data_IF_343886010195
#
_entry.id   IF_343886010195
#
_cell.length_a   1.000
_cell.length_b   1.000
_cell.length_c   1.000
_cell.angle_alpha   90.00
_cell.angle_beta   90.00
_cell.angle_gamma   90.00
#
_symmetry.space_group_name_H-M   'P 1'
#
loop_
_entity.id
_entity.type
_entity.pdbx_description
1 polymer ?
#
# COMPACT_ATOMS: atom_id res chain seq x y z
N UNK A 1 2.19 -2.01 -16.64
CA UNK A 1 3.52 -2.22 -17.00
C UNK A 1 3.39 -3.26 -15.51
N UNK A 2 4.35 -4.30 -15.17
CA UNK A 2 4.79 -5.05 -14.27
C UNK A 2 5.92 -4.97 -14.09
N UNK A 3 6.20 -3.93 -12.83
CA UNK A 3 7.12 -3.51 -12.42
C UNK A 3 8.56 -4.31 -12.01
N UNK A 4 8.02 -5.50 -11.40
CA UNK A 4 9.51 -6.60 -10.68
C UNK A 4 9.69 -7.28 -12.18
N UNK A 5 9.07 -7.48 -13.18
CA UNK A 5 9.44 -7.66 -14.53
C UNK A 5 10.41 -6.88 -15.34
N UNK A 6 10.02 -5.53 -15.07
CA UNK A 6 10.78 -4.49 -15.98
C UNK A 6 12.21 -4.01 -15.38
N UNK A 7 12.05 -4.53 -13.66
CA UNK A 7 13.68 -4.24 -12.63
C UNK A 7 14.27 -5.64 -13.15
N UNK A 8 13.91 -6.86 -13.11
CA UNK A 8 14.47 -8.45 -13.86
C UNK A 8 15.03 -7.71 -14.83
N UNK A 9 14.62 -7.77 -15.68
CA UNK A 9 14.71 -7.38 -17.39
C UNK A 9 15.91 -6.34 -17.05
N UNK A 10 15.90 -5.15 -17.07
CA UNK A 10 17.00 -4.11 -16.99
C UNK A 10 18.01 -4.74 -16.16
N UNK A 11 18.13 -5.11 -15.07
CA UNK A 11 19.27 -5.43 -14.34
C UNK A 11 19.94 -7.12 -14.55
N UNK A 12 18.89 -8.03 -15.35
CA UNK A 12 19.57 -9.23 -16.29
C UNK A 12 20.15 -8.34 -16.89
N UNK A 13 19.68 -6.97 -18.13
CA UNK A 13 20.57 -6.94 -19.60
C UNK A 13 21.68 -5.91 -18.70
N UNK A 14 21.51 -5.04 -18.00
CA UNK A 14 23.27 -5.03 -17.23
C UNK A 14 23.94 -5.65 -16.56
N UNK A 15 23.63 -6.82 -15.86
CA UNK A 15 24.34 -7.52 -15.78
C UNK A 15 25.47 -8.54 -16.59
N UNK A 16 24.62 -8.99 -17.67
CA UNK A 16 25.04 -9.77 -18.94
C UNK A 16 25.79 -8.47 -19.98
N UNK A 17 25.88 -7.50 -19.76
CA UNK A 17 26.36 -6.78 -20.85
C UNK A 17 27.01 -5.41 -20.61
N UNK A 18 26.60 -4.77 -19.59
CA UNK A 18 27.27 -3.33 -19.10
C UNK A 18 28.56 -3.81 -18.09
N UNK A 19 29.71 -2.71 -18.14
CA UNK A 19 30.58 -2.48 -17.52
C UNK A 19 30.25 -1.01 -16.70
N UNK A 20 29.71 -1.27 -15.77
CA UNK A 20 29.28 0.15 -14.70
C UNK A 20 30.95 0.95 -14.58
N UNK A 21 30.97 2.15 -14.87
CA UNK A 21 31.84 2.87 -14.47
C UNK A 21 31.57 3.31 -13.07
N UNK A 22 32.92 3.45 -12.32
CA UNK A 22 32.96 4.15 -11.27
C UNK A 22 31.99 5.77 -10.98
N UNK A 23 31.07 5.88 -9.81
CA UNK A 23 30.28 6.82 -9.87
C UNK A 23 30.64 7.83 -8.57
N UNK A 24 30.59 9.12 -8.58
CA UNK A 24 30.54 9.68 -7.23
C UNK A 24 29.01 9.32 -6.05
N UNK A 25 29.62 9.48 -4.73
CA UNK A 25 28.58 9.35 -3.96
C UNK A 25 27.81 10.85 -3.71
N UNK A 26 26.40 10.84 -2.57
CA UNK A 26 26.74 12.13 -2.29
C UNK A 26 27.90 12.62 -0.93
N UNK A 27 28.49 11.59 -0.30
CA UNK A 27 29.65 12.04 0.43
C UNK A 27 30.84 12.74 -0.89
N UNK A 28 30.32 12.60 -2.13
CA UNK A 28 31.66 13.04 -2.46
C UNK A 28 32.81 11.87 -2.88
N UNK A 29 32.78 10.70 -2.30
CA UNK A 29 33.40 9.57 -2.18
C UNK A 29 33.19 9.19 -3.58
N UNK A 30 34.28 7.92 -4.07
CA UNK A 30 33.73 7.00 -5.37
C UNK A 30 33.18 5.74 -5.34
N UNK A 31 32.06 5.33 -6.03
CA UNK A 31 31.56 4.22 -5.60
C UNK A 31 31.76 3.00 -6.56
N UNK A 32 32.52 2.11 -5.96
CA UNK A 32 33.29 1.51 -7.20
C UNK A 32 32.45 0.51 -7.80
N UNK A 33 32.93 0.57 -9.45
CA UNK A 33 32.40 -0.39 -10.29
C UNK A 33 31.40 -1.70 -9.85
N UNK A 34 32.10 -2.62 -8.88
CA UNK A 34 31.74 -3.37 -8.59
C UNK A 34 30.63 -3.77 -8.24
N UNK A 35 30.45 -2.46 -7.03
CA UNK A 35 29.25 -2.31 -6.10
C UNK A 35 27.90 -2.23 -7.15
N UNK A 36 28.38 -1.82 -7.97
CA UNK A 36 27.07 -2.06 -8.93
C UNK A 36 26.65 -3.24 -9.47
N UNK A 37 27.80 -3.59 -9.76
CA UNK A 37 27.79 -4.89 -10.37
C UNK A 37 27.09 -5.82 -9.03
N UNK A 38 27.70 -6.03 -7.74
CA UNK A 38 26.85 -6.68 -6.66
C UNK A 38 25.21 -6.27 -6.11
N UNK A 39 25.20 -4.86 -6.71
CA UNK A 39 23.92 -4.80 -6.45
C UNK A 39 23.01 -4.76 -7.61
N UNK A 40 23.22 -4.76 -8.43
CA UNK A 40 22.30 -5.84 -9.90
C UNK A 40 21.82 -7.43 -9.65
N UNK A 41 23.17 -8.02 -9.48
CA UNK A 41 23.26 -9.25 -8.76
C UNK A 41 22.47 -9.76 -7.10
N UNK A 42 22.44 -8.77 -6.35
CA UNK A 42 21.61 -9.07 -5.60
C UNK A 42 20.10 -9.04 -5.70
N UNK A 43 19.68 -7.56 -6.16
CA UNK A 43 18.19 -7.75 -7.03
C UNK A 43 17.41 -8.40 -7.56
N UNK A 44 18.25 -9.15 -8.71
CA UNK A 44 18.09 -10.13 -9.30
C UNK A 44 17.86 -11.07 -8.21
N UNK A 45 18.79 -12.23 -7.36
CA UNK A 45 18.68 -13.20 -6.34
C UNK A 45 17.78 -12.84 -5.64
N UNK A 46 17.32 -11.71 -4.89
CA UNK A 46 15.98 -11.29 -4.06
C UNK A 46 15.00 -11.61 -4.80
N UNK A 47 14.71 -10.90 -6.04
CA UNK A 47 13.44 -11.36 -6.94
C UNK A 47 13.15 -12.98 -7.86
N UNK A 48 14.78 -13.87 -7.54
CA UNK A 48 14.36 -14.69 -7.92
C UNK A 48 13.90 -15.50 -6.81
N UNK A 49 14.33 -15.11 -5.44
CA UNK A 49 13.82 -16.12 -4.23
C UNK A 49 12.26 -15.44 -3.61
N UNK A 50 12.24 -14.08 -3.97
CA UNK A 50 11.17 -13.79 -3.26
C UNK A 50 9.67 -14.54 -3.73
N UNK A 51 8.41 -14.64 -3.09
CA UNK A 51 7.47 -14.71 -3.37
C UNK A 51 6.65 -13.62 -3.85
N UNK A 52 6.38 -13.64 -4.85
CA UNK A 52 5.74 -12.04 -5.96
C UNK A 52 4.52 -12.41 -5.72
N UNK A 53 3.66 -10.85 -4.98
CA UNK A 53 2.23 -10.89 -4.99
C UNK A 53 2.37 -9.43 -5.71
N UNK A 54 1.12 -9.74 -6.77
CA UNK A 54 0.63 -8.84 -7.76
C UNK A 54 -0.67 -8.02 -7.18
N UNK A 55 -1.25 -7.43 -6.91
CA UNK A 55 -2.20 -6.67 -6.08
C UNK A 55 -3.16 -6.38 -7.65
N UNK A 56 -4.08 -6.46 -7.48
CA UNK A 56 -5.03 -5.73 -8.72
C UNK A 56 -5.75 -4.86 -7.61
N UNK A 57 -5.96 -3.43 -8.48
CA UNK A 57 -6.30 -2.45 -8.06
C UNK A 57 -7.57 -2.29 -6.83
N UNK A 58 -8.11 -3.02 -6.92
CA UNK A 58 -9.76 -3.53 -6.16
C UNK A 58 -8.99 -4.14 -5.05
N UNK A 59 -8.33 -5.26 -4.72
CA UNK A 59 -7.59 -5.93 -3.78
C UNK A 59 -6.61 -4.65 -2.89
N UNK A 60 -6.13 -3.96 -3.84
CA UNK A 60 -4.75 -2.85 -3.11
C UNK A 60 -5.97 -1.90 -2.75
N UNK A 61 -7.53 -1.17 -2.99
CA UNK A 61 -8.02 -0.67 -2.54
C UNK A 61 -8.65 -0.95 -1.09
N UNK A 62 -9.14 -2.36 -1.53
CA UNK A 62 -9.52 -3.25 0.01
C UNK A 62 -8.67 -2.79 0.92
N UNK A 63 -7.54 -3.34 0.80
CA UNK A 63 -5.94 -3.46 1.68
C UNK A 63 -6.13 -2.12 2.11
N UNK A 64 -5.53 -1.58 1.51
CA UNK A 64 -5.79 0.44 1.76
C UNK A 64 -6.77 0.89 3.08
N UNK A 65 -8.09 0.38 2.42
CA UNK A 65 -9.55 0.17 3.07
C UNK A 65 -9.18 0.08 4.99
N UNK A 66 -8.26 -1.32 4.82
CA UNK A 66 -7.79 -1.99 6.34
C UNK A 66 -7.20 -1.65 6.76
N UNK A 67 -6.27 -0.76 6.35
CA UNK A 67 -4.83 -0.07 6.39
C UNK A 67 -5.57 1.45 7.67
N UNK A 68 -6.51 2.41 6.82
CA UNK A 68 -6.75 3.01 7.90
C UNK A 68 -7.30 2.53 8.91
N UNK A 69 -7.99 1.27 9.49
CA UNK A 69 -8.40 0.94 10.60
C UNK A 69 -6.84 1.14 11.51
N UNK A 70 -5.74 1.45 10.91
CA UNK A 70 -4.78 0.78 11.62
C UNK A 70 -3.92 1.76 11.68
N UNK A 71 -3.40 2.56 10.63
CA UNK A 71 -2.47 3.40 10.59
C UNK A 71 -3.68 4.99 10.84
N UNK A 72 -5.06 5.24 10.91
CA UNK A 72 -5.96 6.30 10.83
C UNK A 72 -6.06 6.77 9.43
N UNK A 73 -6.85 8.01 9.35
CA UNK A 73 -7.03 8.72 8.16
C UNK A 73 -6.21 9.14 7.58
N UNK A 74 -5.43 9.91 6.75
CA UNK A 74 -3.97 10.52 6.32
C UNK A 74 -4.59 12.13 7.56
N UNK A 75 -5.32 12.92 7.88
CA UNK A 75 -5.67 13.68 8.48
C UNK A 75 -5.55 13.63 10.24
N UNK A 76 -5.50 12.15 10.92
CA UNK A 76 -5.37 11.53 11.74
C UNK A 76 -3.89 11.47 12.38
N UNK A 77 -3.50 12.64 13.16
CA UNK A 77 -2.08 12.07 14.28
C UNK A 77 -2.59 10.87 14.98
N UNK A 78 -2.10 9.94 14.51
CA UNK A 78 -2.36 8.69 15.11
C UNK A 78 -0.67 8.09 15.73
N UNK A 79 -0.48 7.62 16.97
CA UNK A 79 1.03 7.24 17.13
C UNK A 79 1.34 5.86 16.48
N UNK A 80 2.86 6.03 16.00
CA UNK A 80 3.11 4.70 15.82
C UNK A 80 3.17 3.36 16.42
N UNK A 81 2.83 3.59 17.98
CA UNK A 81 2.38 2.42 18.54
C UNK A 81 1.33 1.37 18.16
N UNK A 82 0.47 2.54 16.98
CA UNK A 82 -0.90 1.25 16.66
C UNK A 82 -0.62 0.63 15.27
N UNK A 83 0.68 1.09 14.89
CA UNK A 83 0.73 0.86 13.65
C UNK A 83 1.83 -0.40 14.20
N UNK A 84 2.63 -0.42 15.14
CA UNK A 84 3.43 -1.65 15.98
C UNK A 84 2.61 -2.55 16.77
N UNK A 85 1.28 -2.08 17.30
CA UNK A 85 0.77 -3.12 17.72
C UNK A 85 0.07 -4.36 17.12
N UNK A 86 0.07 -3.40 15.46
CA UNK A 86 -0.57 -4.37 14.41
C UNK A 86 0.25 -4.95 13.69
N UNK A 87 1.22 -4.71 13.40
CA UNK A 87 2.57 -5.48 12.57
C UNK A 87 2.78 -6.24 13.43
N UNK A 88 2.97 -6.36 14.81
CA UNK A 88 3.79 -7.51 15.53
C UNK A 88 3.46 -8.71 15.48
N UNK A 89 1.74 -8.91 15.49
CA UNK A 89 0.94 -9.92 15.45
C UNK A 89 0.50 -10.57 14.09
N UNK A 90 1.51 -9.86 12.84
CA UNK A 90 1.48 -10.65 11.33
C UNK A 90 2.35 -11.19 11.06
N UNK A 91 1.93 -12.99 10.66
CA UNK A 91 2.66 -13.92 10.35
C UNK A 91 3.41 -13.53 8.60
N UNK A 92 4.56 -13.65 8.41
CA UNK A 92 4.62 -13.42 7.15
C UNK A 92 4.95 -14.81 6.40
N UNK A 93 4.11 -14.95 5.18
CA UNK A 93 3.54 -16.03 4.26
C UNK A 93 5.00 -16.57 3.80
N UNK A 94 5.98 -15.92 3.60
CA UNK A 94 8.10 -16.01 3.66
C UNK A 94 8.75 -14.96 4.01
N UNK A 95 9.62 -15.47 3.92
CA UNK A 95 11.10 -14.76 4.79
C UNK A 95 11.31 -13.72 3.12
N UNK A 96 11.00 -13.74 2.45
CA UNK A 96 11.26 -12.69 1.22
C UNK A 96 10.49 -12.49 0.60
N UNK A 97 9.57 -11.28 0.29
CA UNK A 97 8.20 -10.92 -0.49
C UNK A 97 8.19 -9.79 -1.00
N UNK A 98 7.72 -9.50 -2.74
CA UNK A 98 7.48 -8.75 -3.62
C UNK A 98 6.20 -8.14 -2.94
N UNK A 99 5.68 -7.41 -3.03
CA UNK A 99 4.37 -6.98 -2.80
C UNK A 99 3.80 -5.54 -4.06
N UNK A 100 3.46 -5.69 -4.76
CA UNK A 100 2.90 -4.50 -6.15
C UNK A 100 1.64 -4.58 -6.68
N UNK A 101 1.43 -2.80 -6.89
CA UNK A 101 0.26 -2.47 -6.86
C UNK A 101 0.47 -1.55 -7.71
N UNK A 102 -0.93 -0.76 -8.72
CA UNK A 102 -1.17 0.33 -9.05
C UNK A 102 -0.95 1.48 -8.24
N UNK A 103 -0.18 2.38 -7.96
CA UNK A 103 -0.24 3.07 -7.13
C UNK A 103 -1.19 4.18 -7.35
N UNK A 104 -1.44 4.71 -9.12
CA UNK A 104 -2.39 5.72 -9.60
C UNK A 104 -3.79 5.52 -9.23
N UNK A 105 -3.83 4.32 -9.58
CA UNK A 105 -5.63 3.63 -9.26
C UNK A 105 -5.92 3.52 -7.75
N UNK A 106 -4.71 3.07 -7.05
CA UNK A 106 -4.79 3.10 -5.66
C UNK A 106 -5.31 4.95 -4.61
N UNK A 107 -4.37 5.99 -5.77
CA UNK A 107 -4.63 7.08 -5.42
C UNK A 107 -6.09 8.00 -5.83
N UNK A 108 -6.37 7.42 -7.12
CA UNK A 108 -7.50 7.57 -7.79
C UNK A 108 -8.92 6.81 -6.85
N UNK A 109 -9.05 5.64 -6.13
CA UNK A 109 -9.57 5.41 -5.11
C UNK A 109 -9.81 5.77 -3.75
N UNK A 110 -8.69 6.59 -3.14
CA UNK A 110 -8.18 7.03 -2.32
C UNK A 110 -9.05 8.86 -2.27
N UNK A 111 -9.01 9.45 -3.76
CA UNK A 111 -9.72 10.27 -3.95
C UNK A 111 -11.29 9.91 -4.10
N UNK A 112 -12.39 8.67 -4.81
CA UNK A 112 -13.04 8.82 -4.64
C UNK A 112 -14.17 7.97 -3.23
N UNK A 113 -12.90 7.99 -2.45
CA UNK A 113 -13.20 7.56 -0.76
C UNK A 113 -13.07 8.86 -0.13
N UNK A 114 -12.59 10.22 -0.33
CA UNK A 114 -12.75 11.40 -0.27
C UNK A 114 -11.42 11.28 1.13
N UNK A 115 -10.82 10.44 0.89
CA UNK A 115 -9.43 10.68 1.71
C UNK A 115 -8.28 11.14 1.30
N UNK A 116 -8.45 11.31 0.04
CA UNK A 116 -7.23 12.67 -0.70
C UNK A 116 -8.10 13.78 -1.27
N UNK A 117 -7.81 14.45 -1.41
CA UNK A 117 -7.57 15.55 -2.91
C UNK A 117 -6.82 16.05 -3.77
N UNK A 118 -6.33 15.01 -4.06
CA UNK A 118 -5.30 14.89 -5.03
C UNK A 118 -5.87 15.29 -6.44
N UNK A 119 -5.43 16.32 -7.20
CA UNK A 119 -5.66 16.68 -8.57
C UNK A 119 -5.51 15.38 -9.62
N UNK A 120 -5.57 15.57 -10.77
CA UNK A 120 -5.67 14.68 -11.68
C UNK A 120 -4.11 14.83 -12.03
N UNK A 121 -3.56 16.17 -12.27
CA UNK A 121 -1.78 16.14 -12.58
C UNK A 121 -1.66 15.70 -11.86
N UNK A 122 -1.60 15.39 -10.41
CA UNK A 122 -0.47 15.17 -9.47
C UNK A 122 -0.76 13.04 -9.11
N UNK A 123 -2.11 12.67 -9.85
CA UNK A 123 -2.64 11.28 -9.93
C UNK A 123 -1.57 10.76 -11.32
N UNK A 124 -1.75 11.92 -12.01
CA UNK A 124 -1.09 12.02 -13.40
C UNK A 124 0.85 11.78 -13.33
N UNK A 125 0.91 11.64 -12.20
CA UNK A 125 2.52 11.51 -12.23
C UNK A 125 2.71 10.36 -11.17
N UNK A 126 1.51 9.36 -10.64
CA UNK A 126 1.68 8.27 -9.70
C UNK A 126 2.02 6.65 -11.32
N UNK A 127 2.78 5.98 -10.34
CA UNK A 127 2.80 4.96 -11.42
C UNK A 127 3.00 3.23 -10.53
N UNK A 128 3.36 2.28 -11.23
CA UNK A 128 3.23 1.19 -10.37
C UNK A 128 4.11 1.62 -8.81
N UNK A 129 3.74 0.82 -8.14
CA UNK A 129 5.20 0.91 -6.65
C UNK A 129 5.32 -0.56 -6.50
N UNK A 130 6.44 -0.95 -6.00
CA UNK A 130 7.16 -2.35 -5.50
C UNK A 130 7.25 -2.10 -4.22
N UNK A 131 7.30 -3.30 -3.52
CA UNK A 131 7.92 -3.54 -1.76
C UNK A 131 8.44 -4.88 -1.57
N UNK A 132 9.87 -4.76 -1.16
CA UNK A 132 10.51 -5.66 -0.92
C UNK A 132 11.05 -5.88 0.05
N UNK A 133 9.71 -6.77 1.01
CA UNK A 133 9.69 -7.47 2.58
C UNK A 133 11.15 -8.42 2.52
N UNK A 134 12.13 -8.25 3.25
CA UNK A 134 12.79 -8.95 3.64
C UNK A 134 13.11 -9.31 5.40
N UNK A 135 12.60 -10.50 4.96
CA UNK A 135 11.97 -10.89 6.44
C UNK A 135 13.26 -12.36 7.16
N UNK A 136 14.35 -12.45 6.46
CA UNK A 136 15.06 -13.72 6.77
C UNK A 136 16.09 -13.31 7.62
N UNK A 137 16.93 -12.34 7.81
CA UNK A 137 17.65 -12.04 9.06
C UNK A 137 16.77 -12.34 10.12
N UNK A 138 17.09 -13.14 11.54
CA UNK A 138 16.87 -13.41 12.69
C UNK A 138 16.21 -12.03 13.09
N UNK A 139 17.47 -11.17 12.86
CA UNK A 139 17.74 -9.97 13.96
C UNK A 139 16.63 -8.60 13.52
N UNK A 140 16.67 -8.48 11.93
CA UNK A 140 15.69 -7.47 11.86
C UNK A 140 15.33 -7.88 9.90
N UNK A 141 13.82 -6.76 10.10
CA UNK A 141 13.26 -7.20 9.05
C UNK A 141 13.55 -5.86 8.20
N UNK A 142 13.67 -5.65 7.35
CA UNK A 142 13.61 -4.51 6.04
C UNK A 142 12.91 -4.54 4.80
N UNK A 143 12.53 -3.42 4.50
CA UNK A 143 11.62 -3.02 3.59
C UNK A 143 12.15 -1.80 2.52
N UNK A 144 11.89 -2.15 1.25
CA UNK A 144 12.41 -1.26 0.19
C UNK A 144 11.48 -1.20 -0.81
N UNK A 145 11.38 0.38 -1.15
CA UNK A 145 10.52 0.64 -2.10
C UNK A 145 10.96 1.34 -3.36
N UNK A 146 10.45 0.51 -4.50
CA UNK A 146 11.06 1.06 -6.00
C UNK A 146 9.64 1.06 -6.40
N UNK A 147 10.12 2.31 -7.03
CA UNK A 147 8.72 3.18 -7.75
C UNK A 147 8.79 3.21 -9.81
N UNK A 148 7.98 3.00 -10.26
CA UNK A 148 8.04 3.18 -11.78
C UNK A 148 8.08 4.66 -12.19
N UNK A 149 9.06 5.47 -12.73
CA UNK A 149 8.91 6.08 -13.68
C UNK A 149 7.80 6.43 -14.96
N UNK A 150 8.19 5.58 -15.77
CA UNK A 150 7.41 4.99 -16.92
C UNK A 150 7.40 3.96 -17.12
N UNK A 151 6.51 3.25 -18.28
CA UNK A 151 6.64 2.38 -18.66
C UNK A 151 7.89 1.24 -18.75
N UNK A 152 8.98 1.82 -18.90
CA UNK A 152 10.40 1.63 -19.38
C UNK A 152 11.24 1.40 -18.27
N UNK A 153 11.52 2.44 -16.97
CA UNK A 153 11.99 3.23 -16.33
C UNK A 153 11.78 3.49 -14.83
N UNK A 154 12.02 2.64 -13.66
CA UNK A 154 11.97 2.96 -12.24
C UNK A 154 12.84 2.97 -11.84
N UNK A 155 12.72 3.64 -10.45
CA UNK A 155 13.84 4.38 -9.21
C UNK A 155 13.70 3.00 -8.72
N UNK A 156 14.97 2.54 -8.39
CA UNK A 156 15.56 2.05 -7.48
C UNK A 156 15.53 2.35 -5.87
N UNK A 157 15.65 1.52 -4.99
CA UNK A 157 15.69 1.96 -3.40
C UNK A 157 16.84 2.53 -3.13
N UNK A 158 16.79 3.97 -3.16
CA UNK A 158 17.92 4.58 -2.28
C UNK A 158 18.19 4.59 -0.70
N UNK A 159 17.10 4.46 0.08
CA UNK A 159 17.42 4.32 1.35
C UNK A 159 16.55 2.50 1.75
N UNK A 160 17.30 2.04 2.79
CA UNK A 160 16.16 0.91 3.31
C UNK A 160 15.69 1.12 4.50
N UNK A 161 14.71 1.17 4.75
CA UNK A 161 14.16 0.82 6.25
C UNK A 161 14.40 -0.39 7.18
N UNK A 162 14.88 -0.65 7.95
CA UNK A 162 15.54 -1.73 9.42
C UNK A 162 14.86 -1.49 10.27
N UNK A 163 13.84 -2.38 10.52
CA UNK A 163 13.12 -2.87 11.58
C UNK A 163 13.87 -3.78 12.42
N UNK A 164 14.40 -3.53 13.51
CA UNK A 164 14.94 -4.48 14.67
C UNK A 164 13.50 -5.26 15.37
N UNK A 165 14.20 -6.54 15.27
CA UNK A 165 12.97 -7.70 15.97
C UNK A 165 13.05 -7.78 17.27
N UNK A 166 12.22 -7.89 18.03
CA UNK A 166 12.58 -8.52 19.86
C UNK A 166 13.17 -9.85 19.84
N UNK A 167 12.82 -9.80 20.69
CA UNK A 167 13.15 -11.73 21.51
C UNK A 167 12.23 -12.73 21.04
N UNK A 168 10.75 -12.48 20.73
CA UNK A 168 10.26 -13.41 20.38
C UNK A 168 10.11 -13.23 18.14
N UNK A 169 11.44 -12.72 18.14
CA UNK A 169 11.24 -12.56 16.45
C UNK A 169 10.40 -11.47 15.72
N UNK A 170 9.61 -10.77 16.47
CA UNK A 170 8.69 -9.78 15.86
C UNK A 170 9.18 -8.27 15.67
N UNK A 171 8.71 -7.79 14.74
CA UNK A 171 9.22 -6.25 14.55
C UNK A 171 9.13 -5.32 15.60
N UNK A 172 10.14 -4.63 15.74
CA UNK A 172 9.75 -3.34 16.94
C UNK A 172 10.26 -2.16 16.05
N UNK A 173 9.06 -1.33 15.41
CA UNK A 173 8.77 0.41 15.15
C UNK A 173 9.75 1.14 15.79
N UNK A 174 9.53 1.07 17.60
CA UNK A 174 10.65 1.85 18.26
C UNK A 174 11.84 2.07 17.85
N UNK A 175 12.00 1.03 17.09
CA UNK A 175 14.01 0.77 16.86
C UNK A 175 14.00 0.90 15.62
N UNK A 176 13.77 1.65 14.37
CA UNK A 176 13.54 1.43 13.27
C UNK A 176 14.95 2.75 12.81
N UNK A 177 16.02 2.33 11.69
CA UNK A 177 16.65 3.02 10.93
C UNK A 177 16.56 2.59 9.56
N UNK A 178 17.41 4.13 8.82
CA UNK A 178 17.76 3.81 7.50
C UNK A 178 19.07 3.75 7.33
N UNK A 179 19.01 2.60 6.54
CA UNK A 179 20.34 2.30 5.74
C UNK A 179 20.44 3.24 4.31
N UNK A 180 21.57 3.91 3.84
CA UNK A 180 21.33 4.50 2.48
C UNK A 180 22.08 3.67 1.31
N UNK A 181 21.50 3.16 0.40
CA UNK A 181 22.13 3.00 -0.81
C UNK A 181 23.25 3.55 -1.36
N UNK A 182 24.18 3.43 -1.52
CA UNK A 182 25.19 4.24 -2.08
C UNK A 182 25.25 3.99 -3.47
N UNK A 183 24.95 2.74 -4.45
CA UNK A 183 24.90 2.80 -5.83
C UNK A 183 23.82 3.18 -5.99
N UNK A 184 23.02 3.15 -5.57
CA UNK A 184 20.99 3.96 -5.99
C UNK A 184 21.37 5.54 -5.84
N UNK A 185 21.92 5.57 -4.78
CA UNK A 185 21.80 7.46 -4.65
C UNK A 185 23.03 7.62 -5.50
N UNK A 186 24.40 7.46 -6.09
CA UNK A 186 25.50 7.77 -7.06
C UNK A 186 24.23 7.98 -8.18
N UNK A 187 22.89 6.99 -8.78
CA UNK A 187 23.10 6.46 -9.79
C UNK A 187 21.84 8.11 -10.24
N UNK A 188 20.95 8.07 -8.98
CA UNK A 188 20.11 9.43 -8.54
C UNK A 188 20.70 10.62 -8.79
N UNK A 189 22.25 10.73 -8.39
CA UNK A 189 22.50 12.24 -8.56
C UNK A 189 23.41 12.13 -9.59
N UNK A 190 24.09 10.86 -10.82
CA UNK A 190 24.18 11.25 -12.07
C UNK A 190 22.98 11.21 -13.10
N UNK A 191 21.65 11.03 -12.76
CA UNK A 191 21.00 10.92 -13.39
C UNK A 191 19.90 12.51 -12.85
N UNK A 192 20.36 13.56 -11.74
CA UNK A 192 20.08 14.69 -11.85
C UNK A 192 19.05 14.80 -11.10
N UNK A 193 18.17 13.61 -10.36
CA UNK A 193 17.60 14.07 -9.26
C UNK A 193 17.73 14.53 -8.20
N UNK A 194 19.26 14.15 -7.84
CA UNK A 194 19.97 14.84 -6.18
C UNK A 194 20.96 15.73 -6.65
N UNK A 195 20.09 16.84 -6.94
CA UNK A 195 21.28 18.31 -8.02
C UNK A 195 22.33 18.84 -6.37
N UNK A 196 21.29 18.83 -5.79
CA UNK A 196 21.74 19.48 -4.16
C UNK A 196 21.92 19.24 -2.72
N UNK A 197 22.17 19.34 -1.77
CA UNK A 197 21.62 18.96 -0.16
C UNK A 197 20.50 19.05 0.12
N UNK A 198 19.62 20.50 -0.41
CA UNK A 198 18.57 20.55 -0.36
C UNK A 198 17.33 19.93 -1.20
N UNK A 199 17.43 19.59 -2.00
CA UNK A 199 16.99 18.94 -3.09
C UNK A 199 16.98 17.23 -2.85
N UNK A 200 18.16 16.46 -2.21
CA UNK A 200 18.31 15.34 -1.78
C UNK A 200 17.64 15.28 -0.78
N UNK A 201 17.87 15.79 0.36
CA UNK A 201 16.89 15.87 1.90
C UNK A 201 14.87 15.88 1.38
N UNK A 202 14.76 16.96 0.71
CA UNK A 202 13.12 16.78 0.25
C UNK A 202 12.86 15.48 -0.48
N UNK A 203 14.01 15.16 -1.27
CA UNK A 203 13.50 13.67 -1.79
C UNK A 203 13.28 12.66 -1.05
N UNK A 204 14.79 12.81 0.11
CA UNK A 204 14.85 11.52 0.98
C UNK A 204 13.52 11.49 2.08
N UNK A 205 12.88 12.36 2.63
CA UNK A 205 12.11 12.57 3.10
C UNK A 205 10.34 12.16 3.15
N UNK A 206 10.48 12.47 1.60
CA UNK A 206 9.56 12.07 0.09
C UNK A 206 9.22 10.70 0.77
N UNK A 207 10.48 9.78 0.43
CA UNK A 207 10.25 8.72 -0.12
C UNK A 207 10.38 8.29 1.28
N UNK A 208 10.74 8.60 2.48
CA UNK A 208 10.87 7.67 3.90
C UNK A 208 8.97 8.01 3.81
N UNK A 209 8.16 9.01 3.74
CA UNK A 209 7.31 8.96 4.19
C UNK A 209 6.59 8.23 2.86
N UNK A 210 6.54 8.11 2.29
CA UNK A 210 5.97 6.84 0.99
C UNK A 210 5.76 5.60 1.85
N UNK A 211 7.44 5.04 1.89
CA UNK A 211 7.70 3.59 2.47
C UNK A 211 7.33 3.65 3.76
N UNK A 212 6.99 4.33 4.93
CA UNK A 212 6.48 4.34 6.05
C UNK A 212 4.76 4.14 5.86
N UNK A 213 4.26 5.03 5.03
CA UNK A 213 3.19 5.22 4.88
C UNK A 213 2.45 4.23 4.54
N UNK A 214 2.84 3.56 2.79
CA UNK A 214 2.56 2.13 2.41
C UNK A 214 2.60 1.34 2.81
N UNK A 215 4.14 0.71 3.18
CA UNK A 215 4.19 -0.35 3.47
C UNK A 215 3.28 -1.17 4.36
N UNK A 216 2.35 -0.78 5.30
CA UNK A 216 1.56 -1.55 5.88
C UNK A 216 0.02 -2.30 5.13
N UNK A 217 0.05 -1.29 4.01
CA UNK A 217 -0.57 -2.23 2.85
C UNK A 217 -0.15 -4.06 2.39
N UNK A 218 0.99 -4.35 2.52
CA UNK A 218 1.78 -5.35 2.52
C UNK A 218 1.64 -6.54 3.78
N UNK A 219 1.36 -5.35 4.99
CA UNK A 219 1.29 -6.06 5.94
C UNK A 219 -0.20 -6.70 5.94
N UNK A 220 -1.27 -5.84 5.33
CA UNK A 220 -2.46 -5.99 5.58
C UNK A 220 -2.77 -7.50 4.76
N UNK A 221 -1.78 -7.40 3.33
CA UNK A 221 -2.24 -8.52 2.47
C UNK A 221 -1.51 -9.72 3.49
N UNK A 222 -0.35 -9.93 4.23
CA UNK A 222 -0.54 -10.79 4.80
C UNK A 222 -0.86 -11.77 6.15
N UNK A 223 -2.17 -10.23 6.42
CA UNK A 223 -2.67 -10.77 7.67
C UNK A 223 -4.14 -11.26 7.54
N UNK A 224 -4.79 -11.05 5.90
CA UNK A 224 -5.46 -11.11 5.10
C UNK A 224 -5.38 -12.74 4.56
N UNK A 225 -4.11 -13.17 4.04
CA UNK A 225 -3.60 -14.04 3.69
C UNK A 225 -3.67 -15.22 4.52
N UNK A 226 -3.15 -14.48 5.74
CA UNK A 226 -2.92 -16.30 6.83
C UNK A 226 -4.56 -16.41 7.86
N UNK A 227 -5.08 -15.34 7.69
CA UNK A 227 -6.77 -15.34 7.99
C UNK A 227 -7.48 -16.75 7.08
N UNK A 228 -6.96 -16.48 5.77
CA UNK A 228 -7.99 -17.71 5.33
C UNK A 228 -9.10 -17.56 4.97
N UNK A 229 -9.29 -16.29 5.00
CA UNK A 229 -11.37 -15.35 4.85
C UNK A 229 -11.25 -15.33 3.16
N UNK A 230 -12.28 -15.65 2.68
CA UNK A 230 -12.84 -15.17 1.15
C UNK A 230 -12.63 -13.63 0.73
N UNK A 231 -12.00 -12.86 1.44
CA UNK A 231 -11.86 -11.80 1.36
C UNK A 231 -11.09 -11.50 -0.26
N UNK A 232 -10.01 -12.30 0.00
CA UNK A 232 -8.63 -12.10 -0.93
C UNK A 232 -8.75 -13.98 -2.06
N UNK A 233 -8.77 -13.81 -3.30
CA UNK A 233 -8.20 -14.87 -4.10
C UNK A 233 -6.95 -14.75 -4.53
N UNK A 234 -6.25 -15.86 -4.32
CA UNK A 234 -4.62 -15.81 -5.01
C UNK A 234 -4.94 -16.80 -6.03
N UNK A 235 -4.49 -15.89 -7.13
CA UNK A 235 -4.24 -16.84 -8.82
C UNK A 235 -2.63 -16.59 -8.92
N UNK A 236 -2.23 -18.72 -8.88
CA UNK A 236 -0.60 -18.40 -9.81
C UNK A 236 -0.65 -18.38 -10.84
N UNK A 237 0.32 -17.51 -11.82
CA UNK A 237 0.83 -17.39 -12.80
C UNK A 237 2.04 -17.72 -12.99
N UNK A 238 2.52 -18.58 -13.94
CA UNK A 238 3.71 -17.91 -15.01
C UNK A 238 4.39 -16.64 -15.40
N UNK A 239 5.39 -16.31 -14.84
CA UNK A 239 5.96 -14.95 -15.03
C UNK A 239 6.15 -15.08 -16.80
N UNK A 240 6.64 -15.95 -17.11
CA UNK A 240 6.60 -16.11 -18.91
C UNK A 240 6.20 -17.20 -19.40
N UNK A 241 6.23 -16.98 -20.64
CA UNK A 241 5.23 -17.91 -21.79
C UNK A 241 6.34 -19.14 -22.20
N UNK A 242 5.85 -20.37 -22.21
CA UNK A 242 6.53 -21.41 -22.85
C UNK A 242 7.87 -21.16 -24.09
N UNK A 243 7.44 -20.10 -24.93
CA UNK A 243 8.47 -19.91 -25.70
C UNK A 243 9.42 -18.65 -25.80
N UNK A 244 9.19 -17.90 -24.21
CA UNK A 244 9.92 -17.14 -23.92
C UNK A 244 11.10 -17.70 -22.96
N UNK A 245 10.59 -18.97 -22.18
CA UNK A 245 11.69 -19.95 -21.76
C UNK A 245 12.20 -20.15 -22.23
N UNK A 246 12.16 -21.22 -23.24
CA UNK A 246 12.79 -22.17 -24.24
C UNK A 246 13.84 -20.74 -24.89
N UNK A 247 13.68 -19.66 -25.23
CA UNK A 247 14.62 -18.96 -25.93
C UNK A 247 15.50 -18.43 -25.03
N UNK A 248 15.00 -18.38 -23.47
CA UNK A 248 15.79 -17.60 -22.37
C UNK A 248 16.65 -18.63 -22.26
N UNK A 249 16.93 -20.03 -22.15
CA UNK A 249 17.22 -21.23 -22.02
C UNK A 249 18.24 -21.06 -23.36
N UNK A 250 17.80 -21.32 -24.95
CA UNK A 250 18.83 -20.70 -25.93
C UNK A 250 19.82 -20.25 -26.05
N UNK A 251 19.98 -19.11 -25.04
CA UNK A 251 20.71 -17.73 -25.17
C UNK A 251 21.40 -18.37 -23.77
N UNK A 252 21.12 -18.55 -23.14
CA UNK A 252 21.79 -19.12 -21.97
C UNK A 252 21.27 -17.71 -20.82
N UNK A 253 20.19 -16.85 -20.60
CA UNK A 253 20.05 -16.16 -20.15
C UNK A 253 19.34 -16.59 -19.02
N UNK A 254 19.91 -17.33 -18.00
CA UNK A 254 19.53 -18.46 -16.59
C UNK A 254 18.95 -17.57 -15.86
N UNK A 255 19.39 -16.02 -15.40
CA UNK A 255 18.54 -14.76 -14.72
C UNK A 255 17.25 -14.97 -14.86
N UNK A 256 16.89 -14.94 -16.19
CA UNK A 256 15.15 -15.01 -16.95
C UNK A 256 14.09 -16.26 -16.24
N UNK A 257 14.95 -17.01 -16.32
CA UNK A 257 14.00 -18.29 -16.01
C UNK A 257 14.53 -18.50 -14.31
N UNK A 258 15.34 -18.12 -13.47
CA UNK A 258 15.48 -18.09 -12.25
C UNK A 258 14.69 -17.17 -11.55
N UNK A 259 14.52 -15.83 -12.41
CA UNK A 259 13.82 -14.56 -11.67
C UNK A 259 12.41 -14.87 -12.43
N UNK A 260 12.22 -14.63 -13.45
CA UNK A 260 10.55 -14.64 -13.53
C UNK A 260 9.86 -16.13 -14.07
N UNK A 261 9.50 -16.71 -12.87
CA UNK A 261 9.31 -18.19 -12.75
C UNK A 261 7.73 -17.92 -12.39
N UNK A 262 6.99 -17.27 -11.67
CA UNK A 262 5.80 -17.25 -11.52
C UNK A 262 5.33 -15.71 -10.65
N UNK A 263 3.86 -15.44 -10.34
CA UNK A 263 3.80 -14.58 -9.55
C UNK A 263 2.46 -15.00 -9.24
N UNK A 264 1.96 -13.99 -7.67
CA UNK A 264 0.70 -14.63 -7.22
C UNK A 264 -0.34 -13.44 -7.67
N UNK A 265 -1.23 -13.27 -8.77
CA UNK A 265 -1.97 -11.86 -8.41
C UNK A 265 -3.01 -12.06 -7.46
N UNK A 266 -3.69 -11.27 -6.71
CA UNK A 266 -4.43 -11.39 -5.55
C UNK A 266 -5.12 -10.36 -5.63
N UNK A 267 -6.18 -11.22 -6.06
CA UNK A 267 -7.91 -10.40 -6.30
C UNK A 267 -8.79 -10.07 -5.26
N UNK A 268 -9.89 -8.99 -5.78
CA UNK A 268 -10.71 -9.14 -4.42
C UNK A 268 -11.69 -10.29 -4.34
N UNK A 269 -12.45 -10.96 -3.13
CA UNK A 269 -13.12 -11.65 -2.99
C UNK A 269 -14.56 -11.46 -2.43
N UNK A 270 -15.02 -12.55 -2.75
CA UNK A 270 -16.99 -12.02 -2.57
C UNK A 270 -17.57 -11.00 -0.88
N UNK A 271 -16.17 -11.79 -0.27
CA UNK A 271 -16.57 -10.84 1.14
C UNK A 271 -15.72 -9.67 1.13
N UNK A 272 -15.08 -9.19 0.56
CA UNK A 272 -14.25 -7.79 0.56
C UNK A 272 -14.80 -6.81 -0.26
N UNK A 273 -15.59 -7.90 -1.61
CA UNK A 273 -16.50 -6.99 -2.34
C UNK A 273 -17.83 -6.52 -1.72
N UNK A 274 -18.26 -6.78 -0.45
CA UNK A 274 -19.36 -6.58 -0.01
C UNK A 274 -18.65 -5.21 1.00
N UNK A 275 -17.86 -5.60 1.65
CA UNK A 275 -17.18 -4.74 2.47
C UNK A 275 -16.95 -3.66 1.86
N UNK A 276 -16.25 -3.23 0.50
CA UNK A 276 -16.50 -2.46 0.17
C UNK A 276 -17.76 -1.45 -0.82
N UNK A 277 -18.54 -2.13 -1.00
CA UNK A 277 -19.85 -1.86 -0.97
C UNK A 277 -20.49 -1.10 0.06
N UNK A 278 -20.53 -1.66 0.96
CA UNK A 278 -21.44 -0.93 2.05
C UNK A 278 -20.34 0.30 2.36
N UNK A 279 -18.99 0.44 2.68
CA UNK A 279 -18.34 1.86 3.31
C UNK A 279 -18.86 2.34 1.96
N UNK A 280 -18.63 2.42 0.44
CA UNK A 280 -19.66 3.20 -0.31
C UNK A 280 -20.80 3.77 -0.12
N UNK A 281 -21.53 3.07 0.13
CA UNK A 281 -23.40 2.58 0.49
C UNK A 281 -23.22 4.06 1.61
N UNK A 282 -22.14 3.57 2.54
CA UNK A 282 -22.22 4.33 3.85
C UNK A 282 -21.86 5.72 3.38
N UNK A 283 -20.70 6.23 2.79
CA UNK A 283 -20.23 7.59 2.08
C UNK A 283 -21.47 8.41 1.46
N UNK A 284 -22.22 7.55 0.76
CA UNK A 284 -23.39 8.65 -0.34
C UNK A 284 -24.30 8.94 0.96
N UNK A 285 -24.79 8.00 2.00
CA UNK A 285 -25.74 8.07 3.18
C UNK A 285 -25.50 9.44 3.90
N UNK A 286 -23.71 9.64 4.00
CA UNK A 286 -23.85 10.49 5.00
C UNK A 286 -23.56 11.97 4.16
N UNK A 287 -23.11 11.84 3.01
CA UNK A 287 -23.55 12.95 1.95
C UNK A 287 -24.93 13.11 1.33
N UNK A 288 -25.89 12.63 1.77
CA UNK A 288 -27.57 13.35 1.64
C UNK A 288 -27.74 13.80 3.06
N UNK A 289 -27.05 12.54 4.35
CA UNK A 289 -27.18 13.62 5.07
C UNK A 289 -26.62 15.13 5.63
N UNK A 290 -25.66 15.26 4.62
CA UNK A 290 -24.68 16.79 4.89
C UNK A 290 -25.31 17.37 3.99
N UNK A 291 -26.06 17.32 2.94
CA UNK A 291 -26.67 18.55 2.20
C UNK A 291 -28.10 18.80 2.55
N UNK A 292 -28.70 18.40 3.69
CA UNK A 292 -29.72 19.08 4.28
C UNK A 292 -30.76 18.31 3.93
N UNK A 293 -31.21 17.56 3.15
CA UNK A 293 -32.28 17.01 2.95
C UNK A 293 -32.60 15.17 3.41
N UNK A 294 -32.04 15.10 4.55
CA UNK A 294 -32.76 13.42 5.12
C UNK A 294 -33.48 13.80 5.76
N UNK A 295 -35.01 13.38 5.48
CA UNK A 295 -35.78 12.68 6.25
C UNK A 295 -35.50 12.29 7.50
N UNK A 296 -36.13 12.74 8.82
CA UNK A 296 -35.50 12.23 10.17
C UNK A 296 -35.65 10.58 9.82
N UNK A 297 -34.33 9.71 10.34
CA UNK A 297 -34.91 7.88 10.70
C UNK A 297 -35.90 7.97 11.64
N UNK A 298 -36.93 6.92 11.73
CA UNK A 298 -37.73 7.16 12.71
C UNK A 298 -37.18 6.81 13.55
N UNK A 299 -37.75 8.03 14.81
CA UNK A 299 -37.48 8.54 15.88
C UNK A 299 -39.40 8.58 16.71
N UNK A 300 -39.12 8.33 17.86
CA UNK A 300 -40.02 8.68 18.88
C UNK A 300 -39.99 10.12 19.37
N UNK A 301 -41.63 10.68 19.16
CA UNK A 301 -41.78 11.99 19.32
C UNK A 301 -42.51 11.65 20.49
N UNK A 302 -42.35 12.22 22.04
CA UNK A 302 -42.64 12.57 22.92
C UNK A 302 -44.32 13.54 23.07
N UNK A 303 -44.56 12.62 23.77
CA UNK A 303 -46.28 13.47 23.94
C UNK A 303 -45.96 15.25 24.33
N UNK A 304 -46.90 15.99 23.42
CA UNK A 304 -46.73 17.18 23.74
C UNK A 304 -48.21 17.94 23.23
N UNK A 305 -48.17 19.03 23.92
CA UNK A 305 -49.77 20.04 23.26
C UNK A 305 -49.28 20.81 21.98
N UNK A 306 -50.37 20.70 21.20
CA UNK A 306 -50.10 21.62 19.95
C UNK A 306 -51.53 22.77 20.06
N UNK A 307 -50.84 23.90 19.88
CA UNK A 307 -51.39 25.05 19.75
C UNK A 307 -51.82 25.65 18.65
N UNK A 308 -52.82 25.67 18.14
CA UNK A 308 -53.45 26.39 17.26
C UNK A 308 -53.59 27.89 17.11
N UNK A 309 -53.71 28.26 16.05
CA UNK A 309 -53.70 30.09 15.82
C UNK A 309 -55.20 30.43 16.09
N UNK A 310 -56.52 29.54 16.27
CA UNK A 310 -57.57 29.47 16.66
C UNK A 310 -57.52 29.71 18.03
N UNK A 311 -56.83 29.28 18.85
CA UNK A 311 -56.82 29.05 20.07
C UNK A 311 -57.08 27.69 21.07
N UNK A 312 -57.42 26.43 19.99
CA UNK A 312 -57.41 24.65 19.92
C UNK A 312 -56.29 24.81 20.38
N UNK A 313 -56.21 23.62 21.55
CA UNK A 313 -54.56 23.39 22.06
C UNK A 313 -55.33 21.70 22.32
N UNK A 314 -54.30 20.57 21.22
CA UNK A 314 -54.68 19.31 21.22
C UNK A 314 -53.11 18.65 21.96
N UNK A 315 -53.58 17.81 22.18
CA UNK A 315 -52.69 17.19 22.88
C UNK A 315 -52.12 16.10 22.14
N UNK A 316 -50.79 16.35 21.93
CA UNK A 316 -50.49 14.56 20.85
C UNK A 316 -49.53 13.42 21.68
N UNK A 317 -50.95 12.39 21.63
CA UNK A 317 -49.75 10.93 21.95
C UNK A 317 -48.34 10.94 21.45
N UNK A 318 -47.36 10.40 22.00
CA UNK A 318 -46.14 10.02 21.90
C UNK A 318 -46.44 8.60 20.52
N UNK A 319 -45.75 9.33 19.43
CA UNK A 319 -45.39 8.80 18.02
C UNK A 319 -44.62 8.62 17.31
N UNK A 320 -44.24 7.67 16.57
CA UNK A 320 -43.24 7.77 15.69
C UNK A 320 -43.24 8.82 14.42
N UNK A 321 -41.59 9.53 14.31
CA UNK A 321 -41.87 10.86 13.25
C UNK A 321 -40.60 9.80 12.17
N UNK A 322 -40.77 10.01 11.09
CA UNK A 322 -39.53 10.08 10.12
C UNK A 322 -40.15 8.33 9.14
N UNK A 323 -38.83 8.05 8.20
CA UNK A 323 -39.08 6.90 7.77
C UNK A 323 -38.15 5.63 8.64
N UNK A 324 -38.98 4.57 8.60
CA UNK A 324 -38.33 3.16 8.52
C UNK A 324 -36.78 2.98 8.46
N UNK A 325 -35.99 2.94 8.94
CA UNK A 325 -34.78 2.50 8.36
C UNK A 325 -34.51 1.78 7.42
N UNK A 326 -34.30 1.97 6.26
CA UNK A 326 -33.87 1.04 5.03
C UNK A 326 -33.08 -0.18 5.24
N UNK A 327 -34.01 -1.39 5.13
CA UNK A 327 -32.52 -2.57 5.48
C UNK A 327 -31.34 -2.46 4.00
N UNK A 328 -31.08 -1.94 3.19
CA UNK A 328 -30.26 -1.73 2.56
C UNK A 328 -29.20 -0.69 3.35
N UNK A 329 -29.26 0.71 4.65
CA UNK A 329 -28.47 0.98 4.99
C UNK A 329 -27.80 0.54 5.89
N UNK A 330 -26.78 0.90 6.33
CA UNK A 330 -25.53 -0.26 7.46
C UNK A 330 -26.62 0.05 8.91
N UNK A 331 -27.01 -0.80 9.47
CA UNK A 331 -27.53 -0.58 11.03
C UNK A 331 -26.58 0.63 11.73
N UNK A 332 -26.93 1.35 11.88
CA UNK A 332 -26.16 2.28 12.74
C UNK A 332 -25.71 2.07 14.06
N UNK A 333 -24.35 1.29 14.49
CA UNK A 333 -23.87 0.26 15.80
C UNK A 333 -23.38 2.03 16.46
N UNK A 334 -24.38 2.39 16.89
CA UNK A 334 -24.33 3.04 18.44
C UNK A 334 -23.26 2.55 19.36
N UNK A 335 -22.21 2.53 19.07
CA UNK A 335 -21.21 2.05 20.52
C UNK A 335 -21.36 2.72 21.66
N UNK A 336 -21.79 2.31 23.00
CA UNK A 336 -22.28 2.01 23.93
C UNK A 336 -21.66 4.07 23.98
N UNK A 337 -22.38 4.86 24.22
CA UNK A 337 -22.24 6.14 25.12
C UNK A 337 -21.30 6.35 26.46
N UNK A 338 -20.00 7.01 26.53
CA UNK A 338 -19.64 6.98 27.10
C UNK A 338 -20.81 7.26 28.72
N UNK A 339 -20.81 6.76 30.04
CA UNK A 339 -21.58 7.66 30.77
C UNK A 339 -20.52 7.69 31.58
N UNK A 340 -20.71 9.50 32.01
CA UNK A 340 -20.00 10.26 32.96
C UNK A 340 -19.12 10.97 32.02
#
# INVERSE_FOLDING_TARGET
MILYKTIALKFGHFYDRERPTSMTGLDGQPVPSEDFRQHWKSVLGDLASARIYLLDHNAANYLDSLRMGVQGMPWEDRPESDIQGYVREVDFPRDLIWVEYDDRKLWEDRVARRVSTQTEEELNNRRQRGFLFDNRSPDKLTVCLFSALSDTMFLDAPLVLEIQKDEDGRPDFRNTSWQPNKTVIAGLMRAGFLRDAASAREYFEEYKGHVTYEMVIGFMLFAALAAREDDLVPQETPSLSNAQVKTARKFGKTWMTETLRSHVTIRIGPAAELHMTEQKARLRFEETQAVGRATPTEHWVAEHERHYANGKVVRVRAHKRGQSPSRELPARVVGPKKHD
#
